data_IF_143429691315
#
_entry.id   IF_143429691315
#
_cell.length_a   1.000
_cell.length_b   1.000
_cell.length_c   1.000
_cell.angle_alpha   90.00
_cell.angle_beta   90.00
_cell.angle_gamma   90.00
#
_symmetry.space_group_name_H-M   'P 1'
#
loop_
_entity.id
_entity.type
_entity.pdbx_description
1 polymer ?
#
# COMPACT_ATOMS: atom_id res chain seq x y z
N UNK A 1 9.92 -6.49 11.49
CA UNK A 1 11.33 -5.43 11.25
C UNK A 1 12.30 -6.03 10.22
N UNK A 2 12.26 -5.28 9.07
CA UNK A 2 13.00 -6.37 8.20
C UNK A 2 14.07 -4.74 7.58
N UNK A 3 15.20 -5.44 7.72
CA UNK A 3 16.32 -4.57 7.35
C UNK A 3 15.87 -3.64 5.80
N UNK A 4 15.39 -3.62 5.18
CA UNK A 4 15.19 -3.06 3.54
C UNK A 4 14.16 -1.72 3.44
N UNK A 5 13.33 -1.18 4.35
CA UNK A 5 12.84 -0.27 4.68
C UNK A 5 13.23 1.36 4.52
N UNK A 6 14.93 1.10 4.28
CA UNK A 6 15.95 2.25 3.95
C UNK A 6 15.95 2.74 2.60
N UNK A 7 15.76 1.53 1.72
CA UNK A 7 16.08 1.74 0.47
C UNK A 7 14.53 2.66 -0.32
N UNK A 8 14.31 3.91 0.15
CA UNK A 8 12.92 4.29 -0.49
C UNK A 8 12.82 4.96 -1.51
N UNK A 9 12.18 4.36 -2.36
CA UNK A 9 11.10 4.36 -3.36
C UNK A 9 11.38 3.47 -4.56
N UNK A 10 10.70 3.51 -5.17
CA UNK A 10 10.24 2.98 -6.53
C UNK A 10 11.46 2.82 -7.77
N UNK A 11 12.66 3.21 -7.32
CA UNK A 11 14.14 3.48 -8.42
C UNK A 11 14.46 1.77 -8.86
N UNK A 12 14.84 2.00 -9.59
CA UNK A 12 15.15 0.82 -11.12
C UNK A 12 16.54 0.64 -10.74
N UNK A 13 18.08 1.48 -10.76
CA UNK A 13 18.84 1.69 -10.80
C UNK A 13 19.78 2.39 -9.82
N UNK A 14 20.41 1.71 -8.38
CA UNK A 14 21.27 2.50 -7.56
C UNK A 14 22.93 2.40 -8.13
N UNK A 15 23.70 3.27 -7.91
CA UNK A 15 24.95 3.51 -7.96
C UNK A 15 25.57 3.80 -6.82
N UNK A 16 26.79 3.09 -5.79
CA UNK A 16 27.00 3.18 -4.75
C UNK A 16 28.56 3.27 -4.85
N UNK A 17 28.93 4.25 -4.31
CA UNK A 17 30.58 4.72 -4.19
C UNK A 17 30.59 5.01 -2.20
N UNK A 18 31.48 4.52 -1.71
CA UNK A 18 32.30 4.35 -0.53
C UNK A 18 34.00 4.70 -1.26
N UNK A 19 34.07 5.88 0.12
CA UNK A 19 35.16 6.64 -0.36
C UNK A 19 36.07 7.13 1.19
N UNK A 20 37.09 6.68 1.52
CA UNK A 20 38.15 7.00 2.91
C UNK A 20 38.77 8.53 2.03
N UNK A 21 37.98 9.77 2.70
CA UNK A 21 38.94 10.90 2.64
C UNK A 21 40.24 10.84 3.44
N UNK A 22 41.03 11.78 3.24
CA UNK A 22 42.00 11.96 3.50
C UNK A 22 42.43 12.13 4.70
N UNK A 23 41.30 13.08 6.18
CA UNK A 23 41.35 13.11 7.15
C UNK A 23 40.99 11.78 8.05
N UNK A 24 40.78 10.50 7.04
CA UNK A 24 40.31 9.21 7.67
C UNK A 24 38.73 9.18 7.53
N UNK A 25 38.24 10.00 7.42
CA UNK A 25 36.57 10.10 7.57
C UNK A 25 36.22 8.98 6.16
N UNK A 26 34.85 8.67 6.37
CA UNK A 26 34.30 7.15 5.34
C UNK A 26 32.97 8.65 4.90
N UNK A 27 33.01 8.81 3.34
CA UNK A 27 31.93 9.26 2.97
C UNK A 27 31.27 8.49 2.25
N UNK A 28 30.30 8.29 2.12
CA UNK A 28 29.12 6.85 1.15
C UNK A 28 28.69 8.20 0.75
N UNK A 29 28.09 7.58 -0.76
CA UNK A 29 27.56 8.29 -2.04
C UNK A 29 26.61 7.49 -2.87
N UNK A 30 25.02 8.19 -2.93
CA UNK A 30 24.89 6.71 -3.67
C UNK A 30 23.89 8.28 -4.55
N UNK A 31 23.35 7.11 -5.95
CA UNK A 31 22.40 8.12 -6.69
C UNK A 31 21.42 6.84 -7.32
N UNK A 32 20.54 7.10 -7.28
CA UNK A 32 19.46 6.31 -7.23
C UNK A 32 18.12 7.23 -8.77
N UNK A 33 18.09 5.65 -9.66
CA UNK A 33 17.98 6.03 -11.18
C UNK A 33 16.04 5.16 -11.22
N UNK A 34 15.05 6.30 -11.61
CA UNK A 34 13.69 6.01 -11.92
C UNK A 34 13.19 5.88 -12.56
N UNK A 35 12.13 4.98 -12.70
CA UNK A 35 11.54 5.31 -14.46
C UNK A 35 11.00 6.75 -14.87
N UNK A 36 11.61 7.00 -16.16
CA UNK A 36 10.52 8.11 -16.54
C UNK A 36 9.24 8.47 -16.08
N UNK A 37 8.71 9.76 -16.37
CA UNK A 37 6.88 9.78 -16.51
C UNK A 37 6.95 9.20 -17.62
N UNK A 38 5.60 8.65 -17.42
CA UNK A 38 5.06 7.71 -18.63
C UNK A 38 4.30 8.44 -20.28
N UNK A 39 5.19 8.65 -20.81
CA UNK A 39 4.36 9.07 -22.48
C UNK A 39 2.73 9.20 -22.43
N UNK A 40 2.43 10.42 -22.80
CA UNK A 40 0.98 10.45 -23.23
C UNK A 40 0.17 9.42 -23.18
N UNK A 41 0.57 8.69 -24.64
CA UNK A 41 -0.50 7.42 -24.49
C UNK A 41 0.19 5.80 -23.85
N UNK A 42 0.24 6.25 -22.74
CA UNK A 42 1.19 5.31 -21.86
C UNK A 42 2.08 4.06 -22.63
N UNK A 43 2.61 4.08 -23.83
CA UNK A 43 3.05 3.59 -24.55
C UNK A 43 4.67 2.96 -24.21
N UNK A 44 4.37 1.48 -23.34
CA UNK A 44 6.00 0.72 -23.06
C UNK A 44 6.84 0.22 -23.75
N UNK A 45 8.24 0.67 -23.61
CA UNK A 45 9.36 -0.15 -24.65
C UNK A 45 8.76 -1.48 -24.37
N UNK A 46 8.76 -1.88 -26.43
CA UNK A 46 8.61 -3.05 -26.68
C UNK A 46 10.30 -3.55 -27.23
N UNK A 47 10.23 -5.09 -26.83
CA UNK A 47 11.04 -6.05 -27.63
C UNK A 47 12.91 -5.22 -26.92
N UNK A 48 12.98 -4.10 -26.29
CA UNK A 48 14.03 -3.79 -25.40
C UNK A 48 14.88 -4.93 -24.61
N UNK A 49 16.07 -5.05 -24.58
CA UNK A 49 16.27 -5.61 -23.55
C UNK A 49 16.51 -5.10 -21.95
N UNK A 50 16.14 -5.62 -20.94
CA UNK A 50 16.16 -5.24 -19.70
C UNK A 50 17.43 -3.70 -19.69
N UNK A 51 18.64 -4.42 -19.96
CA UNK A 51 19.65 -3.22 -19.63
C UNK A 51 19.36 -1.96 -20.62
N UNK A 52 18.84 -1.86 -21.88
CA UNK A 52 18.40 -0.74 -22.40
C UNK A 52 17.37 0.40 -21.77
N UNK A 53 16.13 -0.68 -20.69
CA UNK A 53 15.61 -0.30 -20.12
C UNK A 53 15.95 0.50 -19.21
N UNK A 54 16.66 -0.23 -18.33
CA UNK A 54 17.56 0.50 -17.59
C UNK A 54 18.69 2.14 -18.02
N UNK A 55 18.82 1.86 -19.11
CA UNK A 55 19.85 3.15 -19.74
C UNK A 55 18.80 3.93 -19.81
N UNK A 56 17.82 4.12 -20.14
CA UNK A 56 16.42 4.95 -19.78
C UNK A 56 15.69 5.38 -18.60
N UNK A 57 16.33 5.04 -17.74
CA UNK A 57 15.72 5.25 -15.76
C UNK A 57 16.29 6.63 -15.82
N UNK A 58 15.90 7.64 -15.06
CA UNK A 58 16.49 9.12 -14.92
C UNK A 58 16.69 9.13 -13.58
N UNK A 59 17.93 10.17 -13.11
CA UNK A 59 18.41 10.34 -11.81
C UNK A 59 17.19 11.15 -11.08
N UNK A 60 16.69 10.75 -10.20
CA UNK A 60 15.88 11.42 -9.15
C UNK A 60 16.14 11.30 -7.96
N UNK A 61 17.25 11.04 -6.81
CA UNK A 61 17.35 10.95 -6.00
C UNK A 61 19.07 10.53 -5.72
N UNK A 62 19.62 11.89 -5.20
CA UNK A 62 21.32 11.34 -4.42
C UNK A 62 21.96 11.30 -2.87
N UNK A 63 22.29 10.72 -2.67
CA UNK A 63 22.38 10.47 -0.71
C UNK A 63 23.80 10.39 -0.93
N UNK A 64 23.68 11.80 -0.06
CA UNK A 64 25.31 11.49 0.73
C UNK A 64 25.83 11.64 2.24
N UNK A 65 26.45 10.72 2.58
CA UNK A 65 26.71 10.29 3.93
C UNK A 65 27.74 10.70 4.68
N UNK A 66 28.40 11.47 5.48
CA UNK A 66 29.66 11.15 6.20
C UNK A 66 29.28 10.52 7.48
N UNK A 67 29.99 9.52 7.95
CA UNK A 67 30.30 9.16 9.49
C UNK A 67 31.40 9.74 10.23
N UNK A 68 30.58 10.87 11.06
CA UNK A 68 31.58 11.61 12.39
C UNK A 68 30.94 11.37 13.40
N UNK A 69 31.53 10.45 14.21
CA UNK A 69 31.21 10.05 15.61
C UNK A 69 31.54 10.93 16.55
N UNK A 70 32.22 11.58 15.97
CA UNK A 70 32.81 12.81 17.70
C UNK A 70 31.74 13.99 17.68
N UNK A 71 31.61 14.19 19.03
CA UNK A 71 30.03 14.74 19.33
C UNK A 71 30.40 16.32 18.95
N UNK A 72 31.61 16.82 18.92
CA UNK A 72 31.83 18.18 18.60
C UNK A 72 32.19 18.34 17.01
N UNK A 73 32.21 17.54 16.33
CA UNK A 73 33.29 17.75 15.01
C UNK A 73 31.94 17.34 14.16
N UNK A 74 31.07 16.57 14.50
CA UNK A 74 29.70 16.39 13.89
C UNK A 74 29.16 17.36 13.41
N UNK A 75 28.19 18.14 14.38
CA UNK A 75 27.84 19.71 14.63
C UNK A 75 28.15 20.34 13.49
N UNK A 76 30.20 20.55 13.62
CA UNK A 76 30.86 21.57 12.84
C UNK A 76 30.62 21.07 11.59
N UNK A 77 30.68 19.62 11.40
CA UNK A 77 30.77 19.08 9.79
C UNK A 77 29.43 19.56 8.94
N UNK A 78 28.24 19.57 10.14
CA UNK A 78 26.51 19.60 9.55
C UNK A 78 26.60 21.31 9.37
N UNK A 79 26.94 22.00 10.31
CA UNK A 79 26.87 23.70 9.49
C UNK A 79 28.20 24.17 8.44
N UNK A 80 29.22 23.30 8.39
CA UNK A 80 30.13 23.23 6.82
C UNK A 80 29.24 23.28 5.91
N UNK A 81 28.92 22.18 5.93
CA UNK A 81 27.93 21.56 4.88
C UNK A 81 26.37 22.36 4.42
N UNK A 82 25.57 23.11 5.69
CA UNK A 82 24.60 24.06 5.09
C UNK A 82 25.18 25.31 4.67
N UNK A 83 26.58 25.52 5.12
CA UNK A 83 27.10 26.90 4.68
C UNK A 83 27.30 26.34 2.96
N UNK A 84 28.36 25.43 2.68
CA UNK A 84 28.70 25.29 1.14
C UNK A 84 27.32 25.06 0.64
N UNK A 85 26.29 24.39 0.65
CA UNK A 85 25.03 24.14 0.03
C UNK A 85 24.55 24.97 -0.43
N UNK A 86 24.21 26.44 1.02
CA UNK A 86 23.84 27.97 0.98
C UNK A 86 24.98 29.05 0.13
N UNK A 87 26.11 28.45 -0.11
CA UNK A 87 26.89 29.43 -1.11
C UNK A 87 26.28 29.03 -2.60
N UNK A 88 26.32 27.40 -3.11
CA UNK A 88 25.93 26.72 -3.91
C UNK A 88 24.65 27.58 -4.67
N UNK A 89 23.52 27.39 -3.82
CA UNK A 89 22.10 27.38 -3.46
C UNK A 89 21.09 28.49 -3.33
N UNK A 90 22.05 29.42 -3.07
CA UNK A 90 21.24 30.44 -1.93
C UNK A 90 21.07 30.17 -0.65
N UNK A 91 20.48 31.33 0.19
CA UNK A 91 19.95 30.86 1.35
C UNK A 91 18.68 29.86 1.68
N UNK A 92 19.07 29.11 2.05
CA UNK A 92 18.02 27.34 2.82
C UNK A 92 17.33 28.31 3.74
N UNK A 93 16.08 27.41 4.02
CA UNK A 93 15.12 27.70 5.17
C UNK A 93 16.27 26.65 6.39
N UNK A 94 16.79 26.99 7.60
CA UNK A 94 17.51 26.34 8.21
C UNK A 94 16.57 25.76 9.26
N UNK A 95 17.08 24.96 10.47
CA UNK A 95 16.12 24.29 11.11
C UNK A 95 15.15 23.97 10.84
N UNK A 96 14.24 23.20 9.74
CA UNK A 96 13.00 23.25 9.10
C UNK A 96 12.30 21.82 10.19
N UNK A 97 11.92 21.52 10.88
CA UNK A 97 11.15 20.12 10.95
C UNK A 97 11.06 19.34 9.85
N UNK A 98 12.09 18.40 9.94
CA UNK A 98 12.11 17.48 8.65
C UNK A 98 11.07 16.14 9.05
N UNK A 99 10.80 15.42 8.26
CA UNK A 99 9.96 14.24 8.52
C UNK A 99 10.76 13.13 7.30
N UNK A 100 11.66 12.34 7.40
CA UNK A 100 12.24 11.22 7.34
C UNK A 100 13.05 10.31 7.78
N UNK A 101 13.54 9.40 7.82
CA UNK A 101 13.76 8.55 8.92
C UNK A 101 14.42 8.86 9.82
N UNK A 102 14.41 8.01 11.01
CA UNK A 102 14.96 8.79 12.08
C UNK A 102 14.62 10.13 12.67
N UNK A 103 13.43 10.38 12.07
CA UNK A 103 13.16 12.32 12.01
C UNK A 103 13.58 12.49 13.74
N UNK A 104 13.16 12.05 14.34
CA UNK A 104 13.34 12.39 16.11
C UNK A 104 14.60 12.72 16.48
N UNK A 105 15.49 12.15 15.78
CA UNK A 105 16.91 12.04 16.10
C UNK A 105 17.54 13.54 14.89
N UNK A 106 17.29 13.93 14.17
CA UNK A 106 17.47 15.04 13.18
C UNK A 106 17.79 15.98 13.97
N UNK A 107 19.36 16.61 14.14
CA UNK A 107 19.59 18.14 14.65
C UNK A 107 20.28 18.70 12.82
N UNK A 108 20.53 19.64 13.54
CA UNK A 108 21.15 21.16 12.25
C UNK A 108 20.76 20.91 10.86
N UNK A 109 18.69 20.42 10.36
CA UNK A 109 18.27 20.45 9.03
C UNK A 109 18.58 21.45 8.50
N UNK A 110 18.46 21.58 7.63
CA UNK A 110 18.39 22.75 6.49
C UNK A 110 17.61 22.41 5.15
N UNK A 111 17.17 23.20 4.22
CA UNK A 111 16.09 22.70 3.02
C UNK A 111 16.17 23.59 2.21
N UNK A 112 16.70 23.63 0.67
CA UNK A 112 16.57 24.62 -0.36
C UNK A 112 15.82 23.79 -1.30
N UNK A 113 14.89 24.60 -2.33
CA UNK A 113 13.99 24.21 -3.60
C UNK A 113 15.00 24.78 -4.48
N UNK A 114 15.16 24.05 -5.03
CA UNK A 114 16.28 24.96 -6.71
C UNK A 114 15.51 24.33 -7.96
N UNK A 115 14.69 25.17 -8.39
CA UNK A 115 13.92 24.48 -9.55
C UNK A 115 12.94 23.48 -8.97
N UNK A 116 13.20 22.34 -9.73
CA UNK A 116 11.96 21.30 -9.48
C UNK A 116 12.71 20.52 -8.19
N UNK A 117 13.86 20.54 -7.93
CA UNK A 117 14.80 19.45 -6.66
C UNK A 117 14.49 20.01 -5.91
N UNK A 118 14.44 19.59 -4.38
CA UNK A 118 14.84 19.41 -3.15
C UNK A 118 15.75 19.13 -2.43
N UNK A 119 16.69 19.69 -1.87
CA UNK A 119 17.75 19.82 -1.45
C UNK A 119 17.28 19.90 0.34
N UNK A 120 18.24 18.77 0.88
CA UNK A 120 18.02 18.45 2.51
C UNK A 120 19.54 18.08 3.02
N UNK A 121 20.09 18.68 3.83
CA UNK A 121 21.35 18.24 4.72
C UNK A 121 20.88 18.00 6.46
N UNK A 122 21.02 17.05 7.18
CA UNK A 122 20.63 16.73 8.31
C UNK A 122 22.26 16.11 9.43
N UNK A 123 21.60 16.57 10.50
CA UNK A 123 22.88 16.41 11.58
C UNK A 123 21.79 14.89 12.50
N UNK A 124 22.60 13.70 12.55
CA UNK A 124 21.77 12.38 13.58
C UNK A 124 22.72 12.07 14.46
N UNK A 125 22.26 13.00 15.99
CA UNK A 125 23.05 12.69 16.70
C UNK A 125 22.79 11.19 17.65
N UNK A 126 23.52 10.34 17.67
CA UNK A 126 23.38 9.06 18.89
C UNK A 126 22.50 8.46 18.62
N UNK A 127 21.79 7.46 17.88
CA UNK A 127 21.06 6.28 18.33
C UNK A 127 21.25 5.16 19.19
N UNK A 128 20.96 5.27 20.17
CA UNK A 128 21.80 3.77 21.61
C UNK A 128 21.80 2.35 19.96
N UNK A 129 23.71 2.06 20.08
CA UNK A 129 23.71 0.73 20.42
C UNK A 129 24.08 -0.02 18.65
N UNK A 130 23.71 0.68 17.85
CA UNK A 130 23.73 0.68 16.43
C UNK A 130 24.24 0.87 15.32
N UNK A 131 24.72 2.66 15.56
CA UNK A 131 24.61 3.22 14.05
C UNK A 131 25.28 4.83 14.50
N UNK A 132 26.77 4.43 13.92
CA UNK A 132 27.55 6.22 14.12
C UNK A 132 26.87 7.16 13.75
N UNK A 133 27.05 8.55 14.68
CA UNK A 133 26.53 9.63 14.60
C UNK A 133 26.85 10.13 12.75
N UNK A 134 26.31 11.19 12.21
CA UNK A 134 26.21 10.96 10.60
C UNK A 134 26.22 12.25 10.07
N UNK A 135 26.58 12.86 8.84
CA UNK A 135 26.57 14.15 8.49
C UNK A 135 25.68 13.57 7.11
N UNK A 136 24.64 14.16 6.74
CA UNK A 136 23.57 13.42 5.95
C UNK A 136 23.41 14.86 5.06
N UNK A 137 23.33 14.73 3.25
CA UNK A 137 23.00 15.87 2.35
C UNK A 137 22.35 14.81 1.24
N UNK A 138 21.29 15.07 0.81
CA UNK A 138 20.56 14.69 -0.34
C UNK A 138 19.71 15.74 -0.97
N UNK A 139 19.40 14.87 -1.83
CA UNK A 139 18.89 16.14 -3.30
C UNK A 139 17.83 15.16 -4.10
N UNK A 140 16.85 15.27 -4.10
CA UNK A 140 15.68 14.72 -4.95
C UNK A 140 14.72 15.24 -5.84
N UNK A 141 14.42 15.15 -7.06
CA UNK A 141 13.55 15.64 -8.45
C UNK A 141 12.38 14.34 -8.02
N UNK A 142 11.11 15.54 -8.08
CA UNK A 142 10.04 15.07 -8.44
C UNK A 142 9.76 13.12 -9.22
N UNK A 143 10.28 13.12 -9.78
CA UNK A 143 10.29 11.50 -10.51
C UNK A 143 10.70 10.43 -9.10
N UNK A 144 11.33 11.48 -8.24
CA UNK A 144 11.56 10.27 -7.11
C UNK A 144 10.49 9.87 -5.90
N UNK A 145 8.96 10.27 -6.33
CA UNK A 145 7.87 10.39 -5.12
C UNK A 145 8.46 10.99 -3.55
N UNK A 146 9.29 11.58 -3.43
CA UNK A 146 10.07 11.84 -1.68
C UNK A 146 9.43 13.27 -1.66
N UNK A 147 9.22 12.95 -0.09
CA UNK A 147 8.90 14.27 0.40
C UNK A 147 9.39 14.24 1.98
N UNK A 148 9.62 15.43 2.04
CA UNK A 148 10.47 15.71 3.34
C UNK A 148 9.40 16.26 4.89
N UNK A 149 8.58 16.85 4.29
CA UNK A 149 7.52 17.95 5.08
C UNK A 149 6.24 17.14 5.70
N UNK A 150 6.25 17.39 6.89
CA UNK A 150 4.97 17.21 7.79
C UNK A 150 3.72 17.75 6.99
N UNK A 151 3.12 16.51 6.71
CA UNK A 151 1.54 16.47 6.10
C UNK A 151 1.31 15.67 4.72
N UNK A 152 2.55 15.26 4.02
CA UNK A 152 2.45 14.78 2.58
C UNK A 152 2.46 13.31 3.67
N UNK A 153 1.27 12.60 4.03
CA UNK A 153 0.84 11.08 4.02
C UNK A 153 0.60 10.95 2.49
N UNK A 154 1.33 9.82 1.78
CA UNK A 154 0.89 9.55 0.55
C UNK A 154 -1.02 9.18 0.73
N UNK A 155 -1.49 9.54 -0.09
CA UNK A 155 -2.89 9.27 0.19
C UNK A 155 -3.36 7.64 -0.53
N UNK A 156 -2.05 6.50 0.11
CA UNK A 156 -2.11 5.27 -0.02
C UNK A 156 -3.54 4.37 0.43
N UNK A 157 -4.04 5.12 0.75
CA UNK A 157 -5.94 4.20 1.21
C UNK A 157 -7.34 5.19 0.90
N UNK A 158 -6.85 6.33 0.00
CA UNK A 158 -7.87 6.81 -0.94
C UNK A 158 -8.76 5.65 -2.50
N UNK A 159 -7.25 5.15 -2.90
CA UNK A 159 -8.64 4.45 -3.83
C UNK A 159 -8.51 2.93 -3.45
N UNK A 160 -8.01 2.27 -2.86
CA UNK A 160 -8.17 1.11 -2.16
C UNK A 160 -9.86 1.61 -1.54
N UNK A 161 -9.74 2.12 -0.42
CA UNK A 161 -11.64 2.91 0.28
C UNK A 161 -12.44 3.18 -1.09
N UNK A 162 -11.90 3.98 -2.16
CA UNK A 162 -12.59 4.35 -3.40
C UNK A 162 -13.00 2.85 -4.52
N UNK A 163 -12.62 2.07 -4.39
CA UNK A 163 -12.49 0.43 -4.72
C UNK A 163 -13.78 -0.52 -3.89
N UNK A 164 -13.59 -0.50 -2.95
CA UNK A 164 -15.21 -1.26 -1.64
C UNK A 164 -15.88 -0.11 -1.43
N UNK A 165 -15.72 1.29 -1.34
CA UNK A 165 -16.80 2.30 -1.97
C UNK A 165 -17.94 1.52 -2.79
N UNK A 166 -17.02 1.71 -3.84
CA UNK A 166 -17.97 1.30 -5.67
C UNK A 166 -18.25 0.37 -5.42
N UNK A 167 -17.73 -1.04 -4.73
CA UNK A 167 -18.07 -2.20 -4.40
C UNK A 167 -19.71 -2.32 -3.63
N UNK A 168 -19.21 -1.44 -2.45
CA UNK A 168 -20.45 -0.96 -1.90
C UNK A 168 -21.74 -0.51 -2.26
N UNK A 169 -21.74 0.08 -3.33
CA UNK A 169 -22.49 0.93 -4.33
C UNK A 169 -23.59 0.29 -5.46
N UNK A 170 -22.10 -0.88 -5.75
CA UNK A 170 -23.20 -2.22 -6.26
C UNK A 170 -24.08 -3.58 -5.96
N UNK A 171 -23.12 -3.26 -4.84
CA UNK A 171 -24.19 -4.08 -3.46
C UNK A 171 -25.11 -3.43 -2.70
N UNK A 172 -25.45 -2.45 -3.02
CA UNK A 172 -26.93 -2.07 -2.56
C UNK A 172 -27.31 -1.76 -3.95
N UNK A 173 -27.14 -1.51 -4.78
CA UNK A 173 -28.00 -1.43 -5.78
C UNK A 173 -28.87 -2.94 -6.22
N UNK A 174 -27.48 -3.82 -5.76
CA UNK A 174 -28.14 -4.89 -6.42
C UNK A 174 -29.01 -5.48 -5.07
N UNK A 175 -29.19 -4.99 -4.04
CA UNK A 175 -29.80 -5.73 -2.62
C UNK A 175 -31.66 -5.26 -2.90
N UNK A 176 -31.84 -4.55 -4.04
CA UNK A 176 -33.06 -4.11 -4.48
C UNK A 176 -34.24 -3.38 -3.59
N UNK A 177 -33.40 -3.30 -2.48
CA UNK A 177 -33.85 -1.97 -1.41
C UNK A 177 -34.16 -0.86 -1.96
N UNK A 178 -35.01 0.46 -1.19
CA UNK A 178 -35.48 1.35 -1.66
C UNK A 178 -35.97 2.24 -0.41
N UNK A 179 -36.01 3.71 -0.62
CA UNK A 179 -36.70 4.39 0.49
C UNK A 179 -36.23 4.37 1.69
N UNK A 180 -36.66 3.79 2.72
CA UNK A 180 -36.56 3.88 4.19
C UNK A 180 -35.41 2.20 4.24
N UNK A 181 -35.60 0.97 3.29
CA UNK A 181 -35.32 -0.11 4.09
C UNK A 181 -33.55 0.68 3.41
N UNK A 182 -32.91 1.38 2.34
CA UNK A 182 -31.70 1.40 2.50
C UNK A 182 -31.10 2.93 3.47
N UNK A 183 -31.61 3.25 4.76
CA UNK A 183 -31.84 4.81 5.73
C UNK A 183 -30.35 4.06 6.47
N UNK A 184 -31.03 2.26 7.06
CA UNK A 184 -29.27 2.04 7.72
C UNK A 184 -27.89 2.02 7.15
N UNK A 185 -28.13 1.52 5.96
CA UNK A 185 -26.58 0.96 5.20
C UNK A 185 -26.24 2.59 5.12
N UNK A 186 -27.01 3.32 4.49
CA UNK A 186 -26.35 4.94 4.24
C UNK A 186 -25.81 5.43 5.07
N UNK A 187 -26.68 5.42 6.31
CA UNK A 187 -25.78 5.97 7.62
C UNK A 187 -24.49 5.74 7.25
N UNK A 188 -24.22 4.23 8.03
CA UNK A 188 -22.84 3.89 8.10
C UNK A 188 -21.89 3.93 6.54
N UNK A 189 -22.40 4.50 5.93
CA UNK A 189 -21.84 4.90 5.10
C UNK A 189 -21.23 5.90 5.22
N UNK A 190 -22.30 6.87 5.10
CA UNK A 190 -21.85 8.62 5.24
C UNK A 190 -20.90 8.38 6.76
N UNK A 191 -21.25 7.55 7.62
CA UNK A 191 -19.91 7.93 8.54
C UNK A 191 -18.57 7.42 8.30
N UNK A 192 -18.34 6.43 7.25
CA UNK A 192 -17.02 6.05 6.96
C UNK A 192 -16.84 7.08 6.06
N UNK A 193 -17.57 7.78 4.93
CA UNK A 193 -16.91 8.79 3.86
C UNK A 193 -16.74 10.13 5.21
N UNK A 194 -17.46 10.43 6.22
CA UNK A 194 -16.73 11.30 7.68
C UNK A 194 -15.73 11.08 7.31
N UNK A 195 -15.65 9.91 8.30
CA UNK A 195 -14.10 9.65 8.95
C UNK A 195 -12.74 9.69 8.10
N UNK A 196 -12.74 8.72 6.62
CA UNK A 196 -11.70 9.44 5.75
C UNK A 196 -11.82 9.97 5.46
N UNK A 197 -12.91 11.76 5.55
CA UNK A 197 -12.94 12.86 4.21
C UNK A 197 -11.86 13.97 5.43
N UNK A 198 -11.64 13.16 6.43
CA UNK A 198 -10.70 13.91 7.69
C UNK A 198 -11.74 15.01 8.37
N UNK A 199 -12.99 15.15 8.42
CA UNK A 199 -13.88 16.08 8.41
C UNK A 199 -14.08 15.23 9.83
N UNK A 200 -13.83 14.65 10.69
CA UNK A 200 -13.88 14.17 12.32
C UNK A 200 -12.82 14.25 13.20
N UNK A 201 -13.27 15.54 14.04
CA UNK A 201 -12.12 15.30 15.03
C UNK A 201 -11.94 14.64 16.10
N UNK A 202 -12.76 13.77 16.53
CA UNK A 202 -13.34 12.80 17.69
C UNK A 202 -14.19 11.88 17.17
N UNK A 203 -14.06 10.81 17.32
CA UNK A 203 -15.00 9.77 17.29
C UNK A 203 -14.67 8.86 18.40
N UNK A 204 -15.31 8.26 19.94
CA UNK A 204 -15.22 7.49 20.91
C UNK A 204 -16.27 7.08 21.41
N UNK A 205 -16.68 5.74 20.96
CA UNK A 205 -17.61 5.19 21.60
C UNK A 205 -18.92 4.25 20.32
N UNK A 206 -19.19 5.69 20.36
CA UNK A 206 -21.24 6.12 19.68
C UNK A 206 -21.26 5.79 18.57
N UNK A 207 -20.23 5.82 17.62
CA UNK A 207 -20.08 5.18 16.04
C UNK A 207 -20.62 3.26 16.59
N UNK A 208 -19.97 2.61 17.48
CA UNK A 208 -19.96 0.96 17.37
C UNK A 208 -21.49 0.92 17.21
N UNK A 209 -22.20 0.92 18.36
CA UNK A 209 -23.82 0.57 18.64
C UNK A 209 -24.49 1.37 17.10
N UNK A 210 -24.14 2.26 16.98
CA UNK A 210 -24.98 2.86 15.70
C UNK A 210 -24.97 1.68 14.77
N UNK A 211 -23.39 1.63 14.42
CA UNK A 211 -23.32 0.38 12.98
C UNK A 211 -23.63 -0.66 13.11
N UNK A 212 -23.78 -1.19 14.60
CA UNK A 212 -24.63 -2.78 15.04
C UNK A 212 -25.40 -2.72 14.48
N UNK A 213 -26.50 -1.78 15.17
CA UNK A 213 -28.18 -1.71 14.86
C UNK A 213 -28.41 -1.44 13.24
N UNK A 214 -27.67 -0.48 12.54
CA UNK A 214 -27.60 -0.31 11.46
C UNK A 214 -27.95 -1.44 10.71
N UNK A 215 -26.76 -2.05 10.58
CA UNK A 215 -26.38 -3.73 9.99
C UNK A 215 -27.44 -4.74 10.34
N UNK A 216 -28.11 -5.09 11.57
CA UNK A 216 -28.47 -6.03 12.23
C UNK A 216 -29.53 -5.61 11.30
N UNK A 217 -30.54 -4.30 11.41
CA UNK A 217 -31.77 -3.70 10.84
C UNK A 217 -31.69 -3.67 9.34
N UNK A 218 -30.90 -3.45 8.64
CA UNK A 218 -30.12 -4.24 7.13
C UNK A 218 -30.39 -5.39 6.61
N UNK A 219 -29.96 -6.39 7.62
CA UNK A 219 -29.43 -7.86 7.42
C UNK A 219 -31.40 -8.32 7.72
N UNK A 220 -31.87 -8.24 8.54
CA UNK A 220 -33.12 -8.88 8.92
C UNK A 220 -33.79 -7.95 7.92
N UNK A 221 -33.96 -6.86 7.26
CA UNK A 221 -34.55 -6.69 5.82
C UNK A 221 -35.05 -7.13 4.89
N UNK A 222 -33.42 -7.41 4.66
CA UNK A 222 -32.72 -8.29 3.06
C UNK A 222 -33.60 -9.96 3.51
N UNK A 223 -33.12 -10.46 4.19
CA UNK A 223 -33.27 -12.18 4.61
C UNK A 223 -34.26 -12.51 3.94
N UNK A 224 -35.86 -11.91 3.67
CA UNK A 224 -36.63 -12.50 2.56
C UNK A 224 -36.76 -12.45 1.67
N UNK A 225 -35.83 -11.89 1.01
CA UNK A 225 -35.55 -10.96 -0.52
C UNK A 225 -35.05 -12.22 -0.88
N UNK A 226 -35.15 -12.14 -2.05
CA UNK A 226 -34.34 -13.58 -3.22
C UNK A 226 -33.38 -13.82 -2.67
N UNK A 227 -32.34 -15.28 -3.22
CA UNK A 227 -30.91 -15.29 -3.02
C UNK A 227 -29.77 -14.42 -3.75
N UNK A 228 -30.23 -14.11 -4.77
CA UNK A 228 -29.38 -12.53 -4.61
C UNK A 228 -29.19 -11.08 -3.86
N UNK A 229 -30.39 -10.96 -3.97
CA UNK A 229 -31.05 -9.94 -3.39
C UNK A 229 -30.09 -9.89 -1.70
N UNK A 230 -30.14 -11.09 -1.49
CA UNK A 230 -30.00 -11.68 0.15
C UNK A 230 -28.30 -11.55 -0.24
N UNK A 231 -27.56 -11.98 -0.88
CA UNK A 231 -25.96 -12.52 -0.92
C UNK A 231 -25.62 -10.53 -1.01
N UNK A 232 -26.09 -10.03 -2.11
CA UNK A 232 -26.18 -8.39 -2.25
C UNK A 232 -26.01 -7.68 -1.21
N UNK A 233 -27.10 -7.79 -0.19
CA UNK A 233 -26.97 -7.58 1.40
C UNK A 233 -25.62 -7.75 2.15
N UNK A 234 -25.63 -9.29 1.93
CA UNK A 234 -24.68 -9.87 2.84
C UNK A 234 -23.37 -9.06 2.37
N UNK A 235 -23.32 -9.26 1.06
CA UNK A 235 -21.50 -8.86 0.77
C UNK A 235 -21.44 -6.93 1.44
N UNK A 236 -22.69 -5.98 1.22
CA UNK A 236 -23.18 -4.44 1.58
C UNK A 236 -22.19 -4.43 3.03
N UNK A 237 -22.95 -5.81 3.77
CA UNK A 237 -22.89 -5.46 5.38
C UNK A 237 -21.32 -5.82 5.39
N UNK A 238 -21.01 -6.72 4.92
CA UNK A 238 -19.20 -7.06 4.94
C UNK A 238 -18.58 -6.14 4.71
N UNK A 239 -18.85 -5.34 4.09
CA UNK A 239 -17.33 -3.66 3.31
C UNK A 239 -18.08 -2.87 4.32
N UNK A 240 -19.36 -2.94 4.81
CA UNK A 240 -19.41 -1.88 5.15
C UNK A 240 -18.82 -1.98 7.36
N UNK A 241 -18.91 -3.33 7.32
CA UNK A 241 -18.08 -3.82 8.95
C UNK A 241 -16.97 -3.15 8.55
N UNK A 242 -16.13 -4.00 7.73
CA UNK A 242 -14.81 -3.92 7.71
C UNK A 242 -14.13 -2.43 7.54
N UNK A 243 -14.65 -1.84 6.79
CA UNK A 243 -14.75 -0.18 7.16
C UNK A 243 -15.13 0.25 8.11
N UNK A 244 -15.71 0.00 8.80
CA UNK A 244 -16.38 0.35 10.03
C UNK A 244 -15.24 0.28 11.15
N UNK A 245 -13.88 -0.78 11.35
CA UNK A 245 -13.31 -1.06 11.76
C UNK A 245 -12.47 -0.22 12.49
N UNK A 246 -12.12 0.60 11.60
CA UNK A 246 -11.23 2.27 11.68
C UNK A 246 -11.80 3.19 12.23
N UNK A 247 -13.40 3.28 12.59
CA UNK A 247 -14.20 3.94 13.05
C UNK A 247 -14.46 3.82 14.19
N UNK A 248 -14.02 2.45 15.30
CA UNK A 248 -14.11 2.71 17.00
C UNK A 248 -13.71 1.38 17.32
N UNK A 249 -12.44 1.49 18.19
CA UNK A 249 -11.91 0.73 18.83
C UNK A 249 -12.28 -0.35 19.67
N UNK A 250 -13.49 0.07 19.47
CA UNK A 250 -14.94 -1.27 20.44
C UNK A 250 -14.67 -2.30 19.78
N UNK A 251 -14.60 -2.79 18.10
CA UNK A 251 -14.85 -3.95 17.68
C UNK A 251 -13.83 -4.62 17.93
N UNK A 252 -12.47 -3.88 17.77
CA UNK A 252 -11.13 -4.60 18.28
C UNK A 252 -10.84 -4.90 19.51
N UNK A 253 -10.89 -4.33 20.19
CA UNK A 253 -10.53 -4.63 22.11
C UNK A 253 -10.72 -5.24 22.59
N UNK A 254 -10.43 -6.02 23.16
CA UNK A 254 -10.69 -7.42 24.18
C UNK A 254 -11.74 -6.89 25.20
N UNK A 255 -11.67 -6.02 25.54
CA UNK A 255 -12.45 -5.39 26.95
C UNK A 255 -14.27 -5.19 26.27
N UNK A 256 -14.28 -5.13 24.94
CA UNK A 256 -16.01 -4.74 24.64
C UNK A 256 -16.06 -5.94 24.08
N UNK A 257 -16.50 -7.13 24.43
CA UNK A 257 -16.98 -8.14 24.40
C UNK A 257 -19.25 -8.22 24.38
N UNK A 258 -19.18 -7.31 24.37
CA UNK A 258 -20.81 -7.00 24.24
C UNK A 258 -21.41 -6.45 22.79
N UNK A 259 -20.23 -5.65 22.38
CA UNK A 259 -20.51 -5.30 20.84
C UNK A 259 -20.04 -6.62 19.89
N UNK A 260 -18.76 -6.74 20.02
CA UNK A 260 -18.66 -8.43 19.22
C UNK A 260 -20.09 -9.53 19.03
N UNK A 261 -20.13 -9.83 20.70
CA UNK A 261 -21.69 -10.54 20.80
C UNK A 261 -22.56 -10.49 20.34
N UNK A 262 -23.22 -8.88 19.90
CA UNK A 262 -24.50 -8.46 19.56
C UNK A 262 -24.18 -8.66 17.63
N UNK A 263 -22.79 -8.31 17.07
CA UNK A 263 -22.45 -8.57 15.35
C UNK A 263 -22.33 -9.96 15.45
N UNK A 264 -21.49 -11.29 16.28
CA UNK A 264 -22.49 -12.53 16.30
C UNK A 264 -23.72 -13.18 16.07
N UNK A 265 -24.25 -12.60 16.91
CA UNK A 265 -26.03 -12.66 17.21
C UNK A 265 -26.15 -12.67 15.44
N UNK A 266 -25.70 -11.92 14.81
CA UNK A 266 -26.59 -11.29 13.34
C UNK A 266 -25.32 -11.81 12.06
N UNK A 267 -24.44 -12.77 12.70
CA UNK A 267 -23.70 -13.44 11.66
C UNK A 267 -22.08 -13.28 11.30
N UNK A 268 -21.70 -12.56 11.95
CA UNK A 268 -20.54 -11.62 11.92
C UNK A 268 -19.21 -12.36 13.11
N UNK A 269 -18.51 -13.27 12.49
CA UNK A 269 -17.39 -13.95 13.67
C UNK A 269 -16.13 -13.00 13.71
N UNK A 270 -15.67 -13.30 14.94
CA UNK A 270 -14.26 -12.65 14.87
C UNK A 270 -13.70 -13.68 15.62
N UNK A 271 -12.49 -13.52 15.39
CA UNK A 271 -11.11 -14.44 15.87
C UNK A 271 -10.31 -13.35 16.26
N UNK A 272 -9.86 -13.83 17.70
CA UNK A 272 -8.90 -13.61 19.05
C UNK A 272 -7.39 -13.45 17.92
N UNK A 273 -6.68 -12.71 17.55
CA UNK A 273 -5.22 -12.29 17.65
C UNK A 273 -4.73 -11.54 18.38
N UNK A 274 -2.94 -12.87 18.80
CA UNK A 274 -2.65 -11.93 19.94
C UNK A 274 -1.85 -10.58 19.59
N UNK A 275 -1.91 -10.11 18.28
CA UNK A 275 -1.15 -8.63 17.65
C UNK A 275 -1.95 -7.81 17.96
N UNK A 276 -3.32 -8.64 17.00
CA UNK A 276 -4.36 -7.04 16.63
C UNK A 276 -5.64 -7.33 17.32
N UNK A 277 -5.38 -7.82 18.25
CA UNK A 277 -6.84 -8.30 19.09
C UNK A 277 -7.96 -9.09 18.47
N UNK A 278 -9.42 -8.44 18.47
CA UNK A 278 -10.45 -9.09 18.14
C UNK A 278 -10.20 -8.73 16.32
N UNK A 279 -10.22 -9.89 15.22
CA UNK A 279 -10.48 -10.29 13.93
C UNK A 279 -11.19 -10.11 13.07
N UNK A 280 -12.09 -9.32 12.27
CA UNK A 280 -13.31 -9.94 12.00
C UNK A 280 -12.74 -11.04 10.46
N UNK A 281 -13.98 -11.77 10.75
CA UNK A 281 -13.55 -13.26 9.56
C UNK A 281 -14.35 -12.75 8.45
N UNK A 282 -14.87 -12.41 8.12
CA UNK A 282 -15.57 -12.20 6.52
C UNK A 282 -16.60 -13.02 6.53
N UNK A 283 -17.47 -13.77 7.01
CA UNK A 283 -18.26 -14.73 7.07
C UNK A 283 -19.56 -14.27 6.15
N UNK A 284 -19.53 -13.30 6.19
CA UNK A 284 -20.84 -12.23 5.13
C UNK A 284 -20.26 -12.76 3.95
N UNK A 285 -19.35 -12.21 3.78
CA UNK A 285 -18.53 -12.21 1.90
C UNK A 285 -18.35 -13.60 1.54
N UNK A 286 -18.22 -14.83 2.99
CA UNK A 286 -18.10 -16.09 2.28
C UNK A 286 -19.66 -16.59 1.89
N UNK A 287 -20.23 -16.22 2.84
CA UNK A 287 -21.86 -16.55 2.53
C UNK A 287 -22.51 -15.91 1.23
N UNK A 288 -22.49 -14.80 1.01
CA UNK A 288 -22.72 -13.71 -0.32
C UNK A 288 -22.12 -14.69 -1.77
N UNK A 289 -20.80 -14.83 -1.75
CA UNK A 289 -20.57 -15.78 -2.46
C UNK A 289 -20.86 -17.31 -3.00
N UNK A 290 -20.97 -17.82 -1.73
CA UNK A 290 -21.84 -19.09 -2.22
C UNK A 290 -23.23 -19.21 -2.49
N UNK A 291 -23.75 -18.22 -2.12
CA UNK A 291 -25.31 -17.45 -2.22
C UNK A 291 -25.83 -17.60 -3.85
N UNK A 292 -24.34 -16.79 -4.13
CA UNK A 292 -24.84 -16.27 -5.62
C UNK A 292 -23.27 -16.54 -6.48
N UNK A 293 -23.02 -18.12 -6.55
CA UNK A 293 -21.88 -17.96 -6.79
C UNK A 293 -22.14 -18.35 -9.04
N UNK A 294 -21.25 -17.07 -9.46
CA UNK A 294 -21.46 -17.47 -11.08
C UNK A 294 -22.23 -16.40 -11.38
N UNK A 295 -23.13 -15.49 -10.59
CA UNK A 295 -23.52 -14.36 -10.88
C UNK A 295 -22.62 -12.98 -10.17
N UNK A 296 -23.36 -12.02 -10.75
CA UNK A 296 -22.91 -10.49 -10.60
C UNK A 296 -22.34 -10.50 -9.12
N UNK A 297 -23.01 -10.74 -8.06
CA UNK A 297 -22.37 -10.54 -6.89
C UNK A 297 -21.79 -11.70 -6.14
N UNK A 298 -21.50 -13.05 -6.67
CA UNK A 298 -20.92 -13.86 -6.75
C UNK A 298 -19.62 -13.68 -6.81
N UNK A 299 -19.46 -13.14 -8.14
CA UNK A 299 -18.29 -12.61 -9.15
C UNK A 299 -17.53 -11.19 -8.52
N UNK A 300 -18.56 -10.28 -7.19
CA UNK A 300 -18.06 -9.25 -6.74
C UNK A 300 -16.92 -9.71 -5.06
N UNK A 301 -17.91 -10.56 -4.74
CA UNK A 301 -17.47 -11.44 -3.66
C UNK A 301 -16.56 -11.96 -3.74
N UNK A 302 -15.99 -12.52 -4.84
CA UNK A 302 -14.59 -13.36 -4.91
C UNK A 302 -13.50 -12.42 -5.53
N UNK A 303 -14.04 -11.01 -5.77
CA UNK A 303 -12.69 -10.16 -6.21
C UNK A 303 -12.73 -9.70 -4.97
N UNK A 304 -13.14 -9.57 -4.00
CA UNK A 304 -13.61 -8.89 -2.84
C UNK A 304 -12.44 -9.92 -1.80
N UNK A 305 -12.95 -10.93 -1.99
CA UNK A 305 -11.38 -11.71 -1.53
C UNK A 305 -10.25 -11.93 -2.10
N UNK A 306 -9.76 -12.19 -3.53
CA UNK A 306 -9.07 -11.86 -3.80
C UNK A 306 -7.86 -10.68 -3.74
N UNK A 307 -8.91 -9.08 -3.27
CA UNK A 307 -7.99 -8.21 -2.50
C UNK A 307 -7.51 -8.61 -1.62
N UNK A 308 -8.35 -9.60 -0.34
CA UNK A 308 -7.44 -9.50 0.85
C UNK A 308 -6.87 -10.81 0.92
N UNK A 309 -6.19 -10.98 -0.38
CA UNK A 309 -5.51 -12.14 -0.67
C UNK A 309 -5.76 -13.73 -0.62
N UNK A 310 -7.18 -13.42 -0.10
CA UNK A 310 -7.88 -14.84 0.68
C UNK A 310 -7.67 -14.79 2.18
N UNK A 311 -6.78 -14.16 2.51
CA UNK A 311 -6.44 -14.10 3.98
C UNK A 311 -7.34 -13.23 4.77
N UNK A 312 -8.50 -14.14 5.79
CA UNK A 312 -9.86 -13.67 6.29
C UNK A 312 -9.46 -13.57 7.43
N UNK A 313 -8.51 -14.17 8.04
CA UNK A 313 -8.20 -14.43 9.91
C UNK A 313 -7.66 -13.69 10.45
N UNK A 314 -7.03 -12.45 9.53
CA UNK A 314 -5.96 -11.66 10.40
C UNK A 314 -4.96 -12.05 10.76
N UNK A 315 -4.73 -13.30 10.20
CA UNK A 315 -3.15 -14.17 11.14
C UNK A 315 -2.39 -14.73 10.46
N UNK A 316 -2.41 -14.64 9.18
CA UNK A 316 -1.94 -14.91 8.07
C UNK A 316 -1.83 -17.00 8.38
N UNK A 317 -2.97 -17.38 9.33
CA UNK A 317 -3.12 -19.00 9.43
C UNK A 317 -4.24 -19.62 8.29
N UNK A 318 -5.08 -19.13 7.51
CA UNK A 318 -6.03 -19.20 6.87
C UNK A 318 -5.37 -20.21 5.40
N UNK A 319 -4.15 -19.27 4.85
CA UNK A 319 -3.57 -19.91 3.58
C UNK A 319 -1.93 -19.47 4.12
N UNK A 320 -1.50 -19.13 4.96
CA UNK A 320 -0.07 -18.90 5.03
C UNK A 320 0.35 -17.66 4.36
N UNK A 321 1.84 -17.71 4.34
CA UNK A 321 2.38 -16.73 3.45
C UNK A 321 2.59 -16.48 1.60
N UNK A 322 1.16 -17.55 1.47
CA UNK A 322 1.10 -17.58 -0.27
C UNK A 322 -0.45 -17.04 -0.68
N UNK A 323 -1.04 -16.45 -0.42
CA UNK A 323 -1.99 -15.74 -0.89
C UNK A 323 -2.04 -15.02 -2.11
N UNK A 324 -0.77 -14.86 -2.90
CA UNK A 324 -0.24 -14.57 -4.36
C UNK A 324 -0.69 -15.96 -4.76
N UNK A 325 -0.49 -16.99 -4.49
CA UNK A 325 -0.70 -17.93 -5.34
C UNK A 325 -2.17 -18.35 -5.55
N UNK A 326 -3.02 -18.08 -4.52
CA UNK A 326 -4.96 -17.97 -4.67
C UNK A 326 -5.58 -17.30 -5.45
N UNK A 327 -4.69 -16.24 -5.39
CA UNK A 327 -5.00 -14.56 -6.52
C UNK A 327 -4.80 -15.17 -7.86
N UNK A 328 -3.47 -15.67 -8.40
CA UNK A 328 -3.73 -16.07 -9.64
C UNK A 328 -4.47 -17.60 -9.84
N UNK A 329 -4.56 -17.97 -9.26
CA UNK A 329 -5.39 -19.21 -9.63
C UNK A 329 -7.01 -18.73 -9.73
N UNK A 330 -7.75 -18.29 -8.55
CA UNK A 330 -9.19 -18.45 -9.12
C UNK A 330 -8.85 -16.62 -9.99
N UNK A 331 -7.84 -16.11 -10.27
CA UNK A 331 -7.88 -14.62 -10.80
C UNK A 331 -7.86 -15.49 -12.19
N UNK A 332 -7.04 -16.08 -12.33
CA UNK A 332 -7.28 -16.99 -13.87
C UNK A 332 -8.55 -17.35 -14.68
N UNK A 333 -9.28 -18.33 -13.46
CA UNK A 333 -10.00 -18.85 -13.49
C UNK A 333 -11.17 -17.93 -13.96
N UNK A 334 -11.13 -16.88 -13.39
CA UNK A 334 -12.36 -15.33 -13.38
C UNK A 334 -12.25 -15.30 -14.77
N UNK A 335 -11.01 -15.04 -15.30
CA UNK A 335 -10.38 -14.36 -16.13
C UNK A 335 -10.86 -15.30 -17.58
N UNK A 336 -11.08 -16.42 -17.83
CA UNK A 336 -11.30 -17.46 -18.85
C UNK A 336 -12.45 -17.22 -18.89
N UNK A 337 -13.47 -17.13 -17.78
CA UNK A 337 -15.29 -17.25 -18.15
C UNK A 337 -16.14 -15.96 -17.90
N UNK A 338 -15.65 -15.07 -17.45
CA UNK A 338 -16.00 -14.02 -16.90
C UNK A 338 -16.13 -12.83 -18.17
N UNK A 339 -17.52 -12.17 -19.01
CA UNK A 339 -16.90 -11.50 -19.76
C UNK A 339 -17.30 -10.28 -19.76
N UNK A 340 -17.48 -9.68 -18.54
CA UNK A 340 -17.69 -8.48 -18.04
C UNK A 340 -16.06 -7.65 -17.86
N UNK A 341 -16.12 -6.36 -18.67
CA UNK A 341 -14.88 -5.56 -19.11
C UNK A 341 -14.23 -5.23 -17.77
N UNK A 342 -15.19 -5.13 -17.03
CA UNK A 342 -14.71 -4.06 -15.95
C UNK A 342 -14.29 -4.86 -14.55
N UNK A 343 -15.07 -5.56 -14.75
CA UNK A 343 -14.84 -6.89 -13.60
C UNK A 343 -13.22 -7.43 -13.81
N UNK A 344 -13.27 -7.64 -15.40
CA UNK A 344 -12.17 -8.63 -15.82
C UNK A 344 -10.44 -7.37 -15.73
N UNK A 345 -10.98 -6.27 -15.70
CA UNK A 345 -10.00 -5.21 -15.45
C UNK A 345 -9.11 -4.99 -14.41
N UNK A 346 -10.22 -5.18 -13.37
CA UNK A 346 -9.83 -5.47 -11.96
C UNK A 346 -9.33 -6.55 -11.84
N UNK A 347 -9.64 -7.49 -12.08
CA UNK A 347 -9.13 -8.72 -11.60
C UNK A 347 -7.53 -9.00 -12.65
N UNK A 348 -7.53 -8.55 -13.50
CA UNK A 348 -5.91 -8.64 -14.28
C UNK A 348 -5.29 -7.83 -13.33
N UNK A 349 -5.56 -6.34 -12.74
CA UNK A 349 -4.66 -5.78 -12.00
C UNK A 349 -4.10 -7.10 -10.52
N UNK A 350 -5.37 -7.57 -10.01
CA UNK A 350 -5.05 -8.28 -8.68
C UNK A 350 -3.98 -9.51 -8.97
N UNK A 351 -4.24 -9.87 -10.11
CA UNK A 351 -3.62 -11.44 -10.89
C UNK A 351 -2.07 -10.70 -11.05
N UNK A 352 -2.01 -9.39 -11.84
CA UNK A 352 -0.37 -9.21 -12.50
C UNK A 352 0.55 -8.99 -10.43
N UNK A 353 -0.49 -8.07 -9.68
CA UNK A 353 0.37 -7.85 -8.42
C UNK A 353 0.60 -9.27 -7.84
N UNK A 354 -0.22 -10.56 -7.76
CA UNK A 354 -0.09 -11.73 -7.55
C UNK A 354 1.81 -12.12 -7.88
N UNK A 355 1.51 -12.31 -9.21
CA UNK A 355 2.74 -12.48 -9.80
C UNK A 355 3.90 -11.90 -9.79
N UNK A 356 3.87 -10.16 -9.02
CA UNK A 356 4.47 -9.29 -8.88
C UNK A 356 4.87 -9.81 -7.10
N UNK A 357 4.42 -10.32 -6.63
CA UNK A 357 4.97 -11.03 -5.30
C UNK A 357 5.47 -12.08 -5.20
N UNK A 358 5.39 -13.08 -6.42
CA UNK A 358 6.28 -13.92 -6.25
C UNK A 358 8.22 -13.12 -7.04
N UNK A 359 7.84 -12.25 -7.54
CA UNK A 359 9.32 -11.46 -8.06
C UNK A 359 9.85 -10.87 -6.77
N UNK A 360 9.10 -10.36 -6.23
CA UNK A 360 9.30 -9.70 -5.08
C UNK A 360 10.14 -10.73 -3.82
N UNK A 361 9.24 -11.59 -3.53
CA UNK A 361 9.86 -12.42 -2.48
C UNK A 361 11.26 -13.42 -3.21
N UNK A 362 11.14 -13.98 -4.14
CA UNK A 362 12.34 -14.18 -4.81
C UNK A 362 13.49 -13.13 -4.63
N UNK A 363 13.67 -12.02 -4.52
CA UNK A 363 14.57 -10.65 -4.44
C UNK A 363 14.94 -10.56 -3.19
N UNK A 364 13.72 -11.24 -2.24
CA UNK A 364 14.34 -11.49 -0.67
C UNK A 364 13.10 -10.40 0.60
N UNK A 365 12.10 -9.85 -0.33
CA UNK A 365 11.19 -9.02 0.22
C UNK A 365 10.44 -9.83 1.18
N UNK A 366 10.81 -10.52 1.97
CA UNK A 366 9.95 -11.43 2.62
C UNK A 366 10.91 -12.03 4.06
N UNK A 367 12.21 -11.74 4.06
CA UNK A 367 13.35 -11.55 4.55
C UNK A 367 12.97 -11.88 5.78
N UNK A 368 13.39 -12.68 7.07
CA UNK A 368 13.13 -12.91 8.19
C UNK A 368 11.79 -14.01 8.13
N UNK A 369 10.82 -14.40 7.51
CA UNK A 369 9.53 -14.96 7.16
C UNK A 369 9.84 -16.10 6.11
N UNK A 370 10.25 -15.98 5.22
CA UNK A 370 10.14 -16.76 3.83
C UNK A 370 11.78 -16.71 3.09
N UNK A 371 12.12 -17.98 2.75
CA UNK A 371 13.58 -17.57 1.88
C UNK A 371 12.91 -17.72 0.31
N UNK A 372 13.99 -16.43 -0.10
CA UNK A 372 14.07 -16.25 -1.11
C UNK A 372 14.42 -17.58 -2.15
N UNK A 373 14.94 -18.06 -1.88
CA UNK A 373 15.46 -19.42 -2.87
C UNK A 373 14.35 -20.15 -3.49
N UNK A 374 13.04 -20.36 -2.69
CA UNK A 374 11.79 -21.06 -2.95
C UNK A 374 10.86 -20.13 -4.56
N UNK A 375 11.21 -19.30 -4.23
CA UNK A 375 10.47 -18.16 -5.86
C UNK A 375 11.64 -18.09 -6.55
N UNK A 376 12.78 -17.65 -6.96
CA UNK A 376 14.09 -17.95 -7.30
C UNK A 376 13.26 -18.68 -9.04
N UNK A 377 13.33 -19.99 -9.00
CA UNK A 377 13.31 -20.60 -10.15
C UNK A 377 11.60 -19.85 -10.86
N UNK A 378 10.96 -19.39 -10.21
CA UNK A 378 9.62 -19.11 -10.90
C UNK A 378 9.82 -17.78 -10.81
N UNK A 379 10.07 -16.77 -10.48
CA UNK A 379 11.05 -15.46 -10.38
C UNK A 379 10.61 -14.83 -12.28
N UNK A 380 11.09 -15.73 -12.91
CA UNK A 380 11.13 -14.78 -14.67
C UNK A 380 9.98 -14.98 -15.14
N UNK A 381 8.82 -16.60 -15.02
CA UNK A 381 8.23 -16.95 -15.49
C UNK A 381 6.88 -15.60 -14.81
N UNK A 382 7.16 -15.70 -13.49
CA UNK A 382 5.88 -14.48 -12.76
C UNK A 382 5.90 -13.17 -13.19
N UNK A 383 7.61 -12.59 -13.72
CA UNK A 383 7.93 -11.33 -13.90
C UNK A 383 7.14 -11.00 -15.79
N UNK A 384 7.45 -11.94 -16.41
CA UNK A 384 6.59 -12.39 -17.58
C UNK A 384 5.12 -12.25 -17.59
N UNK A 385 4.47 -13.02 -16.73
CA UNK A 385 2.89 -12.95 -16.22
C UNK A 385 2.11 -11.79 -15.87
N UNK A 386 3.11 -11.04 -15.07
CA UNK A 386 3.02 -9.89 -14.34
C UNK A 386 2.70 -8.48 -15.58
N UNK A 387 4.06 -8.21 -16.34
CA UNK A 387 3.60 -7.62 -17.09
C UNK A 387 2.97 -7.44 -18.12
N UNK A 388 2.52 -9.21 -18.12
CA UNK A 388 1.64 -9.23 -19.83
C UNK A 388 -0.06 -8.91 -19.19
N UNK A 389 -0.41 -9.26 -17.77
CA UNK A 389 -1.31 -8.77 -17.07
C UNK A 389 -1.62 -7.55 -16.97
N UNK A 390 -0.75 -6.20 -16.33
CA UNK A 390 -0.74 -5.01 -16.29
C UNK A 390 -0.95 -4.59 -17.49
N UNK A 391 -0.50 -4.91 -18.93
CA UNK A 391 -0.38 -4.51 -20.75
C UNK A 391 -2.24 -4.67 -20.67
N UNK A 392 -3.26 -5.48 -20.08
CA UNK A 392 -3.80 -5.68 -20.37
C UNK A 392 -5.16 -4.19 -19.68
N UNK A 393 -4.26 -3.87 -18.53
CA UNK A 393 -5.18 -2.87 -17.66
C UNK A 393 -4.52 -1.40 -18.47
N UNK A 394 -3.46 -0.85 -18.62
CA UNK A 394 -3.11 0.32 -19.07
C UNK A 394 -3.48 0.73 -20.26
N UNK A 395 -4.38 0.03 -21.06
CA UNK A 395 -5.25 0.62 -22.13
C UNK A 395 -6.11 1.61 -22.25
N UNK A 396 -6.27 2.70 -21.20
CA UNK A 396 -7.00 3.91 -21.36
C UNK A 396 -6.46 5.38 -22.05
N UNK A 397 -7.22 5.75 -22.87
CA UNK A 397 -6.53 7.67 -23.19
C UNK A 397 -6.90 8.31 -21.97
N UNK A 398 -7.05 8.13 -20.92
CA UNK A 398 -6.93 9.23 -19.89
C UNK A 398 -6.67 8.42 -18.66
N UNK A 399 -4.61 7.97 -18.27
CA UNK A 399 -4.40 7.09 -17.13
C UNK A 399 -5.15 7.91 -15.87
N UNK A 400 -5.52 7.35 -15.00
CA UNK A 400 -5.60 8.20 -13.49
C UNK A 400 -3.99 8.01 -12.88
N UNK A 401 -4.37 8.68 -11.84
CA UNK A 401 -2.60 8.46 -10.99
C UNK A 401 -2.31 7.08 -10.74
N UNK A 402 -3.57 6.38 -10.18
CA UNK A 402 -3.06 4.99 -10.23
C UNK A 402 -2.33 4.01 -11.58
N UNK A 403 -2.53 4.16 -12.05
CA UNK A 403 -2.09 3.77 -13.78
C UNK A 403 -0.96 4.32 -13.84
N UNK A 404 -0.41 5.53 -13.83
CA UNK A 404 0.59 6.13 -13.75
C UNK A 404 1.86 5.21 -12.90
N UNK A 405 1.33 4.71 -11.82
CA UNK A 405 2.21 4.06 -10.43
C UNK A 405 2.10 2.76 -11.65
N UNK A 406 1.18 2.20 -11.97
CA UNK A 406 1.27 0.66 -12.69
C UNK A 406 2.27 0.78 -13.57
N UNK A 407 1.67 1.77 -14.38
CA UNK A 407 2.64 1.70 -15.60
C UNK A 407 4.45 2.09 -15.13
N UNK A 408 4.84 2.88 -13.91
CA UNK A 408 6.22 2.74 -13.51
C UNK A 408 6.50 1.51 -12.84
N UNK A 409 5.22 0.61 -12.32
CA UNK A 409 5.93 -0.42 -11.98
C UNK A 409 6.26 -1.84 -12.90
N UNK A 410 5.50 -1.47 -14.18
CA UNK A 410 5.73 -2.57 -15.42
C UNK A 410 6.85 -1.87 -15.73
N UNK A 411 7.53 -1.02 -15.65
CA UNK A 411 8.81 -0.79 -16.18
C UNK A 411 9.65 -0.41 -15.14
N UNK A 412 9.72 -0.92 -14.02
CA UNK A 412 10.72 -1.62 -13.36
C UNK A 412 10.52 -3.28 -13.53
N UNK A 413 9.25 -4.19 -13.77
CA UNK A 413 9.13 -5.23 -14.03
C UNK A 413 10.18 -5.44 -15.58
N UNK A 414 9.87 -4.74 -16.51
CA UNK A 414 10.90 -4.79 -18.28
C UNK A 414 12.23 -4.15 -17.56
N UNK A 415 12.49 -3.65 -16.70
CA UNK A 415 13.79 -3.60 -16.66
C UNK A 415 14.82 -4.66 -15.55
N UNK A 416 14.19 -5.17 -15.72
CA UNK A 416 14.61 -6.24 -14.54
C UNK A 416 14.40 -6.13 -12.96
N UNK A 417 14.48 -4.55 -12.95
CA UNK A 417 14.45 -4.62 -11.00
C UNK A 417 13.01 -5.12 -10.31
N UNK A 418 13.09 -5.31 -9.21
CA UNK A 418 12.07 -6.05 -8.50
C UNK A 418 10.54 -5.00 -7.97
N UNK A 419 9.45 -5.78 -8.02
CA UNK A 419 8.91 -5.01 -7.45
C UNK A 419 8.75 -3.95 -5.96
N UNK A 420 7.75 -2.79 -6.03
CA UNK A 420 8.38 -1.90 -5.14
C UNK A 420 7.94 -2.48 -3.36
N UNK A 421 7.11 -3.68 -3.30
CA UNK A 421 6.78 -4.23 -2.55
C UNK A 421 6.17 -5.53 -2.56
N UNK A 422 5.53 -6.34 -1.82
CA UNK A 422 4.15 -7.35 -2.30
C UNK A 422 2.92 -7.21 -1.47
N UNK A 423 1.96 -7.74 -2.22
CA UNK A 423 0.26 -7.26 -2.13
C UNK A 423 -0.24 -8.04 -0.88
N UNK A 424 0.17 -9.10 -1.33
CA UNK A 424 -1.15 -10.51 -0.59
C UNK A 424 0.54 -11.70 0.06
N UNK A 425 1.35 -10.95 0.39
CA UNK A 425 2.25 -11.53 1.10
C UNK A 425 1.97 -11.32 2.54
N UNK A 426 1.63 -11.82 3.20
CA UNK A 426 0.58 -11.74 5.01
C UNK A 426 1.99 -12.32 6.10
N UNK A 427 2.53 -11.03 7.05
CA UNK A 427 3.17 -11.35 8.13
C UNK A 427 2.45 -11.29 9.39
N UNK A 428 2.77 -11.87 10.65
CA UNK A 428 1.65 -11.69 11.62
C UNK A 428 2.79 -12.08 12.83
N UNK A 429 3.83 -11.09 12.93
CA UNK A 429 4.70 -10.69 14.03
C UNK A 429 5.02 -9.67 14.88
#
# INVERSE_FOLDING_TARGET
YSHRHWDWGNWIVRADNRERLANGREIIRRAYFYAPDPPADMALPRSVSGQKIRDGAQLGFIWLETNEPETVAGPELAERTREGLSTRFGKGQYDPKLWFGNAAYWNKTAKWNVGPATFVSAYESIVSGSRPSRVLAFGFLPVSGLHVDLGGGEDIYGEAFDAELRSLDAAFAASGLVGKDLEPIHLVKRRIEEYHSGKSGAWQSAAGDEVVDALKQWLSTSRRRGRRQYAAALLAADISLDLSLDLSTQFLNTEDEAIRKRLKAIGANFVYAQLDGYVYTHDWLKKALRLDRGGLIGDLSLISMMEKGFELSGMCSGIGYEGSRRVIFEGERFLSRSRNRKLRARVHLLVAEAYSDIVALADGAGEGYVDAARYQRAAPWARSMAIAHYLRLLRSPNPTEHQLQRWKEVWRLLAGAPPTGTYFFCVYD
#
